data_IF_525310716434
#
_entry.id   IF_525310716434
#
_cell.length_a   1.000
_cell.length_b   1.000
_cell.length_c   1.000
_cell.angle_alpha   90.00
_cell.angle_beta   90.00
_cell.angle_gamma   90.00
#
_symmetry.space_group_name_H-M   'P 1'
#
loop_
_entity.id
_entity.type
_entity.pdbx_description
1 polymer ?
#
# COMPACT_ATOMS: atom_id res chain seq x y z
N UNK A 1 -41.49 16.09 0.76
CA UNK A 1 -39.90 16.37 0.84
C UNK A 1 -38.84 14.91 1.08
N UNK A 2 -37.47 15.24 0.56
CA UNK A 2 -36.82 14.56 1.01
C UNK A 2 -36.56 13.02 -0.10
N UNK A 3 -36.22 13.14 -1.26
CA UNK A 3 -35.51 11.62 -1.68
C UNK A 3 -34.75 11.75 -2.73
N UNK A 4 -34.43 13.26 -3.02
CA UNK A 4 -33.19 13.28 -4.48
C UNK A 4 -31.58 13.01 -3.96
N UNK A 5 -31.33 13.51 -2.48
CA UNK A 5 -30.26 12.88 -2.83
C UNK A 5 -29.47 11.80 -2.25
N UNK A 6 -30.57 10.89 -1.85
CA UNK A 6 -29.80 9.37 -1.52
C UNK A 6 -29.73 8.84 -2.59
N UNK A 7 -30.39 9.04 -3.56
CA UNK A 7 -30.49 8.16 -4.91
C UNK A 7 -29.10 8.49 -5.23
N UNK A 8 -28.50 9.31 -5.36
CA UNK A 8 -27.37 10.24 -6.81
C UNK A 8 -26.12 9.31 -5.66
N UNK A 9 -25.93 9.29 -4.25
CA UNK A 9 -25.19 8.77 -3.80
C UNK A 9 -24.82 7.47 -3.59
N UNK A 10 -25.77 6.64 -3.75
CA UNK A 10 -26.17 4.76 -4.02
C UNK A 10 -25.48 4.69 -5.56
N UNK A 11 -25.57 5.17 -6.87
CA UNK A 11 -25.19 5.61 -7.75
C UNK A 11 -23.57 5.38 -8.00
N UNK A 12 -23.20 6.51 -7.25
CA UNK A 12 -21.27 7.02 -7.37
C UNK A 12 -20.92 5.67 -6.41
N UNK A 13 -21.42 5.49 -5.54
CA UNK A 13 -20.77 3.88 -4.32
C UNK A 13 -20.70 2.77 -5.29
N UNK A 14 -21.69 2.63 -5.91
CA UNK A 14 -21.65 1.77 -7.10
C UNK A 14 -20.81 2.04 -8.01
N UNK A 15 -20.51 2.88 -8.93
CA UNK A 15 -19.66 3.02 -9.81
C UNK A 15 -18.10 2.58 -8.92
N UNK A 16 -18.11 3.65 -7.95
CA UNK A 16 -16.72 3.36 -6.78
C UNK A 16 -16.26 1.53 -6.43
N UNK A 17 -17.67 1.29 -6.73
CA UNK A 17 -17.15 -0.57 -5.78
C UNK A 17 -16.54 -1.06 -7.53
N UNK A 18 -17.97 -0.92 -8.32
CA UNK A 18 -17.37 -1.77 -9.64
C UNK A 18 -15.69 -0.94 -10.12
N UNK A 19 -15.68 0.07 -10.19
CA UNK A 19 -13.99 0.45 -10.60
C UNK A 19 -13.26 -0.77 -9.49
N UNK A 20 -12.93 -0.41 -8.60
CA UNK A 20 -12.14 -1.52 -7.60
C UNK A 20 -12.56 -2.41 -8.14
N UNK A 21 -13.85 -3.42 -8.28
CA UNK A 21 -13.39 -4.52 -8.63
C UNK A 21 -13.14 -4.88 -9.93
N UNK A 22 -13.16 -4.27 -10.92
CA UNK A 22 -12.80 -4.46 -12.49
C UNK A 22 -11.26 -3.93 -12.63
N UNK A 23 -10.96 -2.91 -11.95
CA UNK A 23 -9.42 -2.54 -11.77
C UNK A 23 -8.40 -3.07 -10.85
N UNK A 24 -8.54 -3.46 -10.14
CA UNK A 24 -8.06 -3.80 -8.85
C UNK A 24 -8.39 -5.21 -8.36
N UNK A 25 -9.05 -6.74 -9.25
CA UNK A 25 -9.39 -7.71 -8.86
C UNK A 25 -8.35 -8.49 -7.91
N UNK A 26 -7.65 -7.48 -7.96
CA UNK A 26 -6.10 -8.78 -7.03
C UNK A 26 -6.31 -8.01 -5.88
N UNK A 27 -7.25 -7.30 -5.23
CA UNK A 27 -7.31 -6.97 -4.20
C UNK A 27 -8.08 -7.84 -3.30
N UNK A 28 -9.19 -8.30 -3.74
CA UNK A 28 -9.84 -9.85 -3.32
C UNK A 28 -9.00 -10.77 -4.23
N UNK A 29 -8.65 -11.53 -4.78
CA UNK A 29 -7.94 -12.86 -5.46
C UNK A 29 -6.80 -13.08 -3.84
N UNK A 30 -6.27 -11.64 -3.58
CA UNK A 30 -5.11 -11.89 -2.38
C UNK A 30 -5.99 -11.93 -1.11
N UNK A 31 -7.29 -12.03 -0.69
CA UNK A 31 -7.96 -12.47 0.36
C UNK A 31 -8.14 -10.73 0.87
N UNK A 32 -7.81 -9.78 0.37
CA UNK A 32 -8.40 -8.34 0.73
C UNK A 32 -9.74 -7.52 0.66
N UNK A 33 -10.12 -6.59 1.48
CA UNK A 33 -11.79 -6.44 1.15
C UNK A 33 -11.65 -4.45 0.59
N UNK A 34 -11.96 -4.19 0.33
CA UNK A 34 -12.33 -2.64 -0.13
C UNK A 34 -13.73 -2.34 0.09
N UNK A 35 -13.50 -1.18 1.26
CA UNK A 35 -14.67 -0.98 1.64
C UNK A 35 -15.11 0.99 1.72
N UNK A 36 -16.20 1.91 1.08
CA UNK A 36 -16.25 3.12 1.43
C UNK A 36 -16.69 3.73 2.56
N UNK A 37 -15.75 4.08 3.16
CA UNK A 37 -15.73 4.94 4.28
C UNK A 37 -17.03 6.07 4.57
N UNK A 38 -16.27 6.86 3.47
CA UNK A 38 -17.24 8.46 3.31
C UNK A 38 -17.38 8.21 1.78
N UNK A 39 -18.38 9.35 1.69
CA UNK A 39 -18.54 9.64 0.15
C UNK A 39 -19.39 11.25 -0.46
N UNK A 40 -18.89 11.88 -0.97
CA UNK A 40 -19.31 13.17 -0.85
C UNK A 40 -19.48 13.91 -2.12
N UNK A 41 -20.49 13.73 -2.75
CA UNK A 41 -20.67 13.84 -4.42
C UNK A 41 -20.49 15.53 -4.31
N UNK A 42 -21.14 16.45 -3.52
CA UNK A 42 -20.80 18.14 -3.97
C UNK A 42 -19.17 18.50 -3.64
N UNK A 43 -18.53 18.25 -2.82
CA UNK A 43 -17.17 18.14 -2.97
C UNK A 43 -15.99 17.09 -3.30
N UNK A 44 -16.59 16.05 -4.05
CA UNK A 44 -16.00 15.24 -5.13
C UNK A 44 -14.78 13.83 -4.30
N UNK A 45 -15.27 14.12 -3.01
CA UNK A 45 -13.88 13.64 -2.35
C UNK A 45 -15.00 11.93 -2.09
N UNK A 46 -13.92 10.76 -1.49
CA UNK A 46 -14.21 9.76 -1.66
C UNK A 46 -13.03 9.50 -0.79
N UNK A 47 -13.41 8.53 0.21
CA UNK A 47 -12.92 8.31 1.41
C UNK A 47 -13.37 6.12 1.66
N UNK A 48 -11.89 5.61 1.08
CA UNK A 48 -11.69 4.59 0.69
C UNK A 48 -10.97 3.64 2.29
N UNK A 49 -11.59 2.38 2.99
CA UNK A 49 -10.80 1.55 3.69
C UNK A 49 -10.23 0.40 2.55
N UNK A 50 -9.09 0.10 2.51
CA UNK A 50 -8.67 -0.90 2.02
C UNK A 50 -8.26 -1.48 3.40
N UNK A 51 -8.73 -3.29 2.87
CA UNK A 51 -7.67 -4.12 4.54
C UNK A 51 -7.55 -5.24 3.46
N UNK A 52 -7.78 -6.26 4.53
CA UNK A 52 -7.21 -7.71 4.09
C UNK A 52 -5.83 -8.67 4.64
N UNK A 53 -6.77 -9.65 4.39
CA UNK A 53 -5.35 -11.12 5.03
C UNK A 53 -4.34 -11.28 4.72
N UNK A 54 -3.43 -10.01 4.31
CA UNK A 54 -2.08 -10.03 3.89
C UNK A 54 -1.44 -9.41 5.25
N UNK A 55 -1.33 -10.58 6.07
CA UNK A 55 -1.24 -10.05 7.49
C UNK A 55 0.83 -10.00 7.32
N UNK A 56 0.98 -8.68 7.45
CA UNK A 56 2.14 -7.53 7.92
C UNK A 56 2.21 -7.09 6.35
N UNK A 57 1.74 -7.63 5.45
CA UNK A 57 2.26 -6.44 4.19
C UNK A 57 1.02 -5.65 3.61
N UNK A 58 0.91 -4.56 4.12
CA UNK A 58 -0.14 -3.25 4.35
C UNK A 58 0.01 -3.15 2.37
N UNK A 59 -1.46 -2.99 1.92
CA UNK A 59 -1.50 -2.42 0.52
C UNK A 59 -0.20 -1.40 0.36
N UNK A 60 0.42 -1.54 -1.45
CA UNK A 60 1.64 -1.21 -1.50
C UNK A 60 1.66 0.23 -1.64
N UNK A 61 1.97 1.60 -1.40
CA UNK A 61 2.02 2.69 -1.50
C UNK A 61 1.78 3.24 -3.11
N UNK A 62 2.48 2.26 -4.14
CA UNK A 62 2.42 2.41 -5.53
C UNK A 62 0.80 2.13 -5.94
N UNK A 63 -0.07 0.59 -5.42
CA UNK A 63 -1.02 0.71 -5.66
C UNK A 63 -1.77 1.49 -5.04
N UNK A 64 -1.98 2.30 -4.26
CA UNK A 64 -2.69 3.19 -3.47
C UNK A 64 -2.44 4.32 -4.38
N UNK A 65 -1.38 4.43 -5.04
CA UNK A 65 -1.46 6.45 -5.80
C UNK A 65 -2.07 5.89 -7.22
N UNK A 66 -1.89 4.27 -7.81
CA UNK A 66 -2.46 3.77 -8.73
C UNK A 66 -3.93 3.51 -8.71
N UNK A 67 -4.70 3.30 -7.42
CA UNK A 67 -5.72 3.70 -7.33
C UNK A 67 -6.69 5.17 -7.85
N UNK A 68 -5.49 6.19 -6.66
CA UNK A 68 -5.76 7.57 -6.70
C UNK A 68 -5.98 8.54 -7.77
N UNK A 69 -5.10 7.89 -8.99
CA UNK A 69 -5.01 8.82 -10.56
C UNK A 69 -5.77 8.08 -11.45
N UNK A 70 -6.09 6.32 -11.29
CA UNK A 70 -6.96 6.02 -12.31
C UNK A 70 -8.71 6.05 -11.96
N UNK A 71 -8.53 6.31 -10.79
CA UNK A 71 -10.37 6.34 -10.37
C UNK A 71 -10.76 8.17 -10.36
N UNK A 72 -9.86 8.93 -10.16
CA UNK A 72 -10.14 10.40 -10.58
C UNK A 72 -10.16 10.15 -12.35
N UNK A 73 -9.68 9.68 -12.98
CA UNK A 73 -9.98 9.70 -14.42
C UNK A 73 -11.05 8.56 -15.17
N UNK A 74 -11.52 7.61 -14.52
CA UNK A 74 -12.60 7.33 -14.72
C UNK A 74 -13.76 7.35 -14.08
N UNK A 75 -14.03 8.28 -13.28
CA UNK A 75 -14.86 8.91 -12.45
C UNK A 75 -14.86 10.38 -12.51
N UNK A 76 -15.25 11.37 -13.09
CA UNK A 76 -14.68 12.35 -13.59
C UNK A 76 -15.78 13.22 -11.94
N UNK A 77 -16.95 12.61 -12.02
CA UNK A 77 -17.44 13.54 -10.26
C UNK A 77 -16.41 13.02 -9.12
N UNK A 78 -15.67 12.05 -8.87
CA UNK A 78 -14.20 12.64 -8.00
C UNK A 78 -13.17 13.32 -7.80
N UNK A 79 -12.95 14.22 -7.30
CA UNK A 79 -11.63 15.17 -7.53
C UNK A 79 -10.56 14.52 -6.27
N UNK A 80 -10.93 14.25 -5.40
CA UNK A 80 -10.07 14.02 -3.89
C UNK A 80 -10.30 12.50 -3.61
N UNK A 81 -9.56 11.34 -3.56
CA UNK A 81 -9.22 10.16 -3.19
C UNK A 81 -8.69 9.93 -1.39
N UNK A 82 -9.54 9.83 -0.69
CA UNK A 82 -8.81 9.26 0.65
C UNK A 82 -8.65 7.52 0.75
N UNK A 83 -7.56 7.32 1.00
CA UNK A 83 -7.50 5.79 0.83
C UNK A 83 -6.39 5.19 2.42
N UNK A 84 -7.14 4.57 3.05
CA UNK A 84 -6.66 3.95 4.33
C UNK A 84 -6.43 2.53 4.48
N UNK A 85 -4.81 2.00 4.57
CA UNK A 85 -5.13 0.24 4.93
C UNK A 85 -4.91 -0.30 6.11
N UNK A 86 -5.18 0.41 7.08
CA UNK A 86 -4.71 -0.12 8.47
C UNK A 86 -3.83 0.04 9.47
N UNK A 87 -2.98 -0.12 8.44
CA UNK A 87 -1.38 0.19 8.62
C UNK A 87 -0.84 1.29 8.96
N UNK A 88 -1.74 2.30 9.77
CA UNK A 88 -1.53 3.76 10.26
C UNK A 88 -0.28 3.30 10.89
N UNK A 89 0.97 3.71 10.29
CA UNK A 89 2.86 3.76 10.99
C UNK A 89 3.91 3.90 10.11
N UNK A 90 4.17 5.25 9.94
CA UNK A 90 5.34 5.74 9.75
C UNK A 90 6.28 5.30 8.91
N UNK A 91 5.53 6.57 7.63
CA UNK A 91 6.29 6.55 6.21
C UNK A 91 7.22 7.83 6.59
N UNK A 92 8.13 8.21 7.33
CA UNK A 92 8.14 9.59 7.93
C UNK A 92 9.69 8.68 8.42
N UNK A 93 10.96 9.28 7.58
CA UNK A 93 12.44 9.09 8.30
C UNK A 93 12.85 8.25 8.83
N UNK A 94 13.80 7.12 8.07
CA UNK A 94 15.47 6.62 8.87
C UNK A 94 15.94 6.75 7.86
N UNK A 95 16.64 7.89 7.34
CA UNK A 95 18.01 7.85 7.49
C UNK A 95 18.85 8.82 8.61
N UNK A 96 19.17 7.45 9.05
CA UNK A 96 20.30 7.81 9.87
C UNK A 96 21.32 6.70 10.42
N UNK A 97 21.60 6.02 9.63
CA UNK A 97 23.34 6.07 10.14
C UNK A 97 23.33 4.37 10.60
N UNK A 98 23.04 3.46 9.97
CA UNK A 98 23.96 2.07 10.39
C UNK A 98 25.11 2.71 9.70
N UNK A 99 26.10 2.91 10.42
CA UNK A 99 27.52 2.73 9.88
C UNK A 99 27.60 1.64 9.90
N UNK A 100 28.49 0.25 8.98
CA UNK A 100 28.64 -1.33 9.68
C UNK A 100 29.76 -0.68 10.20
N UNK A 101 29.55 -1.36 11.68
CA UNK A 101 31.01 -1.35 12.36
C UNK A 101 31.52 -2.38 12.36
N UNK A 102 32.56 -2.69 11.39
CA UNK A 102 33.60 -3.12 11.15
C UNK A 102 34.64 -3.00 12.57
N UNK A 103 34.67 -3.87 13.72
CA UNK A 103 35.26 -3.43 14.74
C UNK A 103 37.01 -4.80 14.27
N UNK A 104 37.44 -4.00 14.06
CA UNK A 104 39.04 -3.67 14.20
C UNK A 104 39.56 -3.71 15.20
N UNK A 105 40.38 -5.27 15.39
CA UNK A 105 41.11 -5.53 16.80
C UNK A 105 41.05 -7.07 16.39
N UNK A 106 42.48 -7.43 16.52
CA UNK A 106 43.76 -6.92 16.68
C UNK A 106 44.84 -7.59 15.98
N UNK A 107 45.99 -6.89 15.39
CA UNK A 107 47.48 -7.29 15.20
C UNK A 107 47.89 -8.50 15.97
N UNK A 108 48.99 -9.46 15.28
CA UNK A 108 49.68 -10.26 16.23
C UNK A 108 49.25 -11.45 16.40
N UNK A 109 49.86 -12.83 15.99
CA UNK A 109 50.91 -14.01 16.40
C UNK A 109 50.08 -15.05 16.22
N UNK A 110 51.27 -15.28 15.19
CA UNK A 110 51.77 -16.69 14.80
C UNK A 110 50.82 -18.25 14.85
N UNK A 111 50.51 -19.52 14.23
CA UNK A 111 51.09 -20.61 14.00
C UNK A 111 49.61 -21.37 14.69
N UNK A 112 49.13 -21.78 13.18
CA UNK A 112 48.75 -23.07 13.00
C UNK A 112 48.27 -23.88 11.75
N UNK A 113 49.29 -24.04 11.16
CA UNK A 113 48.86 -24.76 9.54
C UNK A 113 47.49 -25.17 9.40
N UNK A 114 46.46 -25.06 8.13
CA UNK A 114 45.39 -25.69 8.14
C UNK A 114 44.91 -25.73 6.64
N UNK A 115 45.85 -26.52 5.60
CA UNK A 115 45.44 -26.05 4.29
C UNK A 115 44.43 -27.08 4.03
N UNK A 116 43.59 -25.46 3.10
CA UNK A 116 41.95 -25.88 2.49
C UNK A 116 42.15 -25.89 1.37
N UNK A 117 41.90 -27.54 0.44
CA UNK A 117 42.18 -28.14 -1.02
C UNK A 117 41.50 -26.50 -2.10
N UNK A 118 41.82 -26.41 -2.66
CA UNK A 118 41.91 -25.90 -3.99
C UNK A 118 40.83 -26.84 -5.05
N UNK A 119 39.98 -26.75 -5.40
CA UNK A 119 39.22 -28.02 -6.87
C UNK A 119 39.02 -27.30 -7.34
N UNK A 120 39.98 -27.61 -8.85
CA UNK A 120 39.59 -27.03 -10.16
C UNK A 120 38.45 -28.59 -10.67
N UNK A 121 37.48 -27.84 -11.56
CA UNK A 121 37.03 -28.28 -13.04
C UNK A 121 36.87 -26.87 -14.12
#
# INVERSE_FOLDING_TARGET
MSTDAAGGDDDLKERVTNFLRRNFPQIQMHGGSAAIQHLDRESGEVSIQLGGACSGCGISPMTIQAIKSRMVKEIPEIETVHADTGMGGGGGGHEDGMSPSFPGETSDDESSSDEGPQAPF
#
